data_IF_123796610885
#
_entry.id   IF_123796610885
#
_cell.length_a   1.000
_cell.length_b   1.000
_cell.length_c   1.000
_cell.angle_alpha   90.00
_cell.angle_beta   90.00
_cell.angle_gamma   90.00
#
_symmetry.space_group_name_H-M   'P 1'
#
loop_
_entity.id
_entity.type
_entity.pdbx_description
1 polymer ?
#
# COMPACT_ATOMS: atom_id res chain seq x y z
N UNK A 1 -13.61 19.19 -53.75
CA UNK A 1 -14.29 19.34 -52.93
C UNK A 1 -14.46 18.39 -51.90
N UNK A 2 -13.28 17.88 -51.10
CA UNK A 2 -13.39 18.84 -49.95
C UNK A 2 -14.43 18.52 -48.88
N UNK A 3 -14.50 17.11 -48.00
CA UNK A 3 -15.13 16.38 -46.99
C UNK A 3 -13.87 16.70 -45.93
N UNK A 4 -13.60 17.06 -45.13
CA UNK A 4 -12.66 17.20 -44.02
C UNK A 4 -13.38 16.67 -43.10
N UNK A 5 -13.44 15.64 -42.59
CA UNK A 5 -14.35 14.56 -41.67
C UNK A 5 -13.72 15.19 -40.42
N UNK A 6 -13.84 16.34 -39.63
CA UNK A 6 -13.32 17.20 -38.36
C UNK A 6 -14.39 16.59 -37.57
N UNK A 7 -13.93 15.77 -36.96
CA UNK A 7 -14.34 15.05 -35.44
C UNK A 7 -13.46 15.65 -34.35
N UNK A 8 -13.82 16.79 -33.53
CA UNK A 8 -13.39 17.31 -32.37
C UNK A 8 -13.48 16.67 -31.35
N UNK A 9 -12.26 15.56 -31.11
CA UNK A 9 -11.80 14.82 -30.01
C UNK A 9 -11.77 16.10 -28.96
N UNK A 10 -12.59 17.01 -28.48
CA UNK A 10 -12.68 17.96 -26.93
C UNK A 10 -11.75 16.33 -26.21
N UNK A 11 -11.06 16.50 -26.20
CA UNK A 11 -9.65 16.39 -24.61
C UNK A 11 -10.39 16.54 -23.50
N UNK A 12 -11.43 16.09 -22.81
CA UNK A 12 -12.20 16.27 -21.59
C UNK A 12 -10.65 16.07 -20.53
N UNK A 13 -10.48 17.16 -19.98
CA UNK A 13 -9.49 16.99 -18.57
C UNK A 13 -10.01 16.17 -17.81
N UNK A 14 -9.05 15.38 -16.91
CA UNK A 14 -10.06 14.36 -16.00
C UNK A 14 -10.23 15.29 -14.87
N UNK A 15 -11.30 14.75 -14.20
CA UNK A 15 -11.82 15.55 -13.38
C UNK A 15 -10.78 15.76 -11.53
N UNK A 16 -11.04 16.92 -11.82
CA UNK A 16 -9.54 17.27 -10.54
C UNK A 16 -10.45 16.97 -9.30
N UNK A 17 -10.26 16.51 -8.39
CA UNK A 17 -10.87 16.61 -7.11
C UNK A 17 -9.75 17.17 -5.69
N UNK A 18 -10.32 18.70 -5.47
CA UNK A 18 -9.43 19.38 -4.76
C UNK A 18 -9.85 19.35 -3.56
N UNK A 19 -8.72 19.06 -2.13
CA UNK A 19 -8.99 19.22 -0.75
C UNK A 19 -8.15 20.12 -0.57
N UNK A 20 -8.83 21.23 0.63
CA UNK A 20 -8.26 22.39 1.25
C UNK A 20 -8.45 22.21 2.41
N UNK A 21 -7.47 22.18 3.56
CA UNK A 21 -7.14 22.31 4.77
C UNK A 21 -6.05 23.40 5.16
N UNK A 22 -6.53 23.86 6.67
CA UNK A 22 -5.74 25.04 6.99
C UNK A 22 -5.43 24.60 8.32
N UNK A 23 -4.02 24.29 8.40
CA UNK A 23 -3.64 24.06 9.62
C UNK A 23 -2.28 25.00 10.33
N UNK A 24 -2.39 25.40 11.48
CA UNK A 24 -2.01 26.36 11.98
C UNK A 24 -1.64 26.15 13.58
N UNK A 25 -0.74 25.61 13.91
CA UNK A 25 -0.49 24.93 15.42
C UNK A 25 0.48 26.20 15.99
N UNK A 26 0.23 25.96 17.25
CA UNK A 26 0.91 26.85 18.09
C UNK A 26 2.66 27.02 18.37
N UNK A 27 3.32 28.29 18.01
CA UNK A 27 4.94 28.36 17.39
C UNK A 27 5.34 27.28 18.48
N UNK A 28 4.88 27.19 19.80
CA UNK A 28 5.92 26.82 21.25
C UNK A 28 5.49 25.42 21.43
N UNK A 29 4.00 24.84 20.40
CA UNK A 29 4.17 23.17 20.45
C UNK A 29 4.76 22.18 19.46
N UNK A 30 5.48 21.49 19.79
CA UNK A 30 6.00 20.14 18.71
C UNK A 30 5.49 20.20 17.73
N UNK A 31 3.91 20.39 17.08
CA UNK A 31 3.40 20.47 15.79
C UNK A 31 3.78 22.02 15.42
N UNK A 32 3.94 23.07 16.47
CA UNK A 32 4.62 24.57 15.74
C UNK A 32 6.26 24.12 15.69
N UNK A 33 7.25 23.30 16.26
CA UNK A 33 8.28 23.17 15.48
C UNK A 33 8.04 22.66 14.21
N UNK A 34 7.05 21.14 14.30
CA UNK A 34 7.01 20.77 12.73
C UNK A 34 6.59 21.54 11.55
N UNK A 35 5.56 22.31 11.87
CA UNK A 35 5.50 23.28 11.01
C UNK A 35 6.57 24.60 10.35
N UNK A 36 7.45 24.79 11.12
CA UNK A 36 8.74 25.56 11.00
C UNK A 36 9.39 25.06 10.60
N UNK A 37 9.93 23.92 10.49
CA UNK A 37 10.55 22.84 10.05
C UNK A 37 10.16 22.29 8.42
N UNK A 38 8.84 22.32 8.01
CA UNK A 38 8.19 21.69 6.67
C UNK A 38 9.03 22.92 6.13
N UNK A 39 7.96 24.33 6.84
CA UNK A 39 8.32 25.28 5.92
C UNK A 39 9.51 25.95 5.54
N UNK A 40 10.83 25.50 6.60
CA UNK A 40 12.11 25.66 5.95
C UNK A 40 12.62 25.09 4.85
N UNK A 41 12.05 23.70 4.44
CA UNK A 41 12.25 23.02 3.58
C UNK A 41 12.68 23.87 2.25
N UNK A 42 13.49 23.66 1.29
CA UNK A 42 13.75 24.32 0.17
C UNK A 42 13.86 23.28 -1.09
N UNK A 43 13.07 21.53 -0.88
CA UNK A 43 13.52 20.97 -2.30
C UNK A 43 11.80 20.99 -2.46
N UNK A 44 10.80 20.40 -1.51
CA UNK A 44 9.30 20.48 -1.67
C UNK A 44 8.72 22.04 -0.94
N UNK A 45 7.91 22.22 -1.38
CA UNK A 45 6.67 22.65 -0.78
C UNK A 45 6.22 22.51 0.29
N UNK A 46 5.42 22.60 1.53
CA UNK A 46 5.23 22.32 2.59
C UNK A 46 4.07 21.29 2.07
N UNK A 47 2.96 21.89 1.19
CA UNK A 47 1.71 21.13 1.11
C UNK A 47 2.06 19.32 -0.10
N UNK A 48 3.71 19.66 -1.06
CA UNK A 48 3.94 18.41 -1.31
C UNK A 48 4.21 17.59 -0.33
N UNK A 49 5.05 18.37 0.82
CA UNK A 49 5.47 16.82 1.56
C UNK A 49 4.54 16.24 2.41
N UNK A 50 3.53 16.83 2.93
CA UNK A 50 2.67 16.84 3.56
C UNK A 50 1.55 15.42 2.56
N UNK A 51 2.17 15.72 1.40
CA UNK A 51 0.86 14.78 0.45
C UNK A 51 1.86 13.84 0.42
N UNK A 52 2.99 13.66 0.16
CA UNK A 52 3.90 12.92 -0.48
C UNK A 52 3.91 11.58 1.25
N UNK A 53 3.89 12.38 2.33
CA UNK A 53 3.54 11.50 3.88
C UNK A 53 2.59 10.94 4.20
N UNK A 54 1.47 11.38 4.13
CA UNK A 54 0.11 11.09 4.08
C UNK A 54 -0.32 9.78 2.86
N UNK A 55 0.40 10.23 1.58
CA UNK A 55 -0.01 9.07 0.39
C UNK A 55 0.80 7.82 0.83
N UNK A 56 1.83 7.75 1.26
CA UNK A 56 2.10 6.62 1.57
C UNK A 56 1.62 5.59 2.13
N UNK A 57 0.85 5.88 3.23
CA UNK A 57 -0.02 5.02 3.85
C UNK A 57 -1.15 4.72 3.34
N UNK A 58 -2.16 5.77 3.00
CA UNK A 58 -3.47 6.43 2.75
C UNK A 58 -3.63 5.64 1.48
N UNK A 59 -2.54 5.77 0.48
CA UNK A 59 -3.27 5.11 -0.96
C UNK A 59 -3.21 4.36 -1.23
N UNK A 60 -2.58 3.06 -0.34
CA UNK A 60 -3.16 1.78 -0.87
C UNK A 60 -4.33 1.61 -0.16
N UNK A 61 -4.97 1.94 1.34
CA UNK A 61 -6.07 2.15 1.60
C UNK A 61 -7.11 2.16 0.68
N UNK A 62 -7.02 3.68 0.28
CA UNK A 62 -8.04 4.29 -0.89
C UNK A 62 -7.82 3.19 -1.78
N UNK A 63 -7.30 2.69 -2.55
CA UNK A 63 -7.13 1.95 -3.66
C UNK A 63 -7.64 0.33 -3.46
N UNK A 64 -7.91 0.18 -2.27
CA UNK A 64 -7.99 -1.54 -1.97
C UNK A 64 -9.62 -0.97 -1.89
N UNK A 65 -9.98 0.23 -1.24
CA UNK A 65 -11.10 0.29 -0.97
C UNK A 65 -12.31 0.22 -2.33
N UNK A 66 -12.04 1.24 -3.22
CA UNK A 66 -12.41 1.52 -4.57
C UNK A 66 -12.74 0.46 -5.46
N UNK A 67 -12.26 -0.93 -5.50
CA UNK A 67 -12.30 -2.04 -6.17
C UNK A 67 -11.57 -1.77 -7.46
N UNK A 68 -10.80 -0.81 -7.82
CA UNK A 68 -10.53 -0.60 -9.45
C UNK A 68 -9.26 -0.39 -9.53
N UNK A 69 -8.66 -1.18 -8.62
CA UNK A 69 -7.70 -1.76 -8.92
C UNK A 69 -7.35 -3.31 -9.16
N UNK A 70 -6.19 -4.02 -9.89
CA UNK A 70 -6.04 -5.51 -9.78
C UNK A 70 -5.35 -5.89 -8.80
N UNK A 71 -5.26 -7.06 -8.21
CA UNK A 71 -4.60 -7.52 -7.48
C UNK A 71 -3.18 -7.40 -7.51
N UNK A 72 -2.48 -7.74 -8.83
CA UNK A 72 -1.21 -7.31 -8.86
C UNK A 72 -0.71 -5.83 -8.40
N UNK A 73 -1.30 -4.84 -8.84
CA UNK A 73 -1.44 -3.48 -9.11
C UNK A 73 -1.21 -2.89 -7.68
N UNK A 74 -2.36 -3.40 -6.41
CA UNK A 74 -2.34 -3.76 -5.18
C UNK A 74 -1.38 -4.20 -4.34
N UNK A 75 -0.87 -5.23 -4.60
CA UNK A 75 0.05 -5.83 -4.38
C UNK A 75 1.81 -5.00 -4.54
N UNK A 76 1.77 -4.10 -5.81
CA UNK A 76 2.97 -3.75 -5.69
C UNK A 76 2.89 -2.37 -5.09
N UNK A 77 2.37 -1.57 -5.49
CA UNK A 77 1.37 -0.57 -4.34
C UNK A 77 1.97 -0.57 -3.18
N UNK A 78 1.38 -2.03 -2.43
CA UNK A 78 1.43 -2.09 -0.82
C UNK A 78 3.15 -1.87 -0.77
N UNK A 79 3.68 -3.27 -1.34
CA UNK A 79 5.13 -3.61 -1.17
C UNK A 79 5.48 -2.18 -1.23
N UNK A 80 5.59 -0.93 -2.03
CA UNK A 80 6.09 0.26 -2.56
C UNK A 80 6.10 1.05 -0.79
N UNK A 81 5.06 1.22 -0.73
CA UNK A 81 4.38 1.72 0.70
C UNK A 81 4.98 1.23 2.26
N UNK A 82 5.22 -0.08 1.66
CA UNK A 82 6.02 -0.52 3.43
C UNK A 82 7.08 -0.24 2.99
N UNK A 83 7.92 -0.54 2.08
CA UNK A 83 9.48 0.05 1.72
C UNK A 83 9.49 1.22 2.43
N UNK A 84 8.93 2.19 1.84
CA UNK A 84 8.56 3.86 2.09
C UNK A 84 8.36 4.09 3.44
N UNK A 85 7.61 3.73 4.44
CA UNK A 85 7.30 2.99 5.65
C UNK A 85 8.73 2.69 6.63
N UNK A 86 9.22 1.98 6.03
CA UNK A 86 10.38 1.36 6.76
C UNK A 86 11.34 2.25 6.56
N UNK A 87 11.77 2.74 5.21
CA UNK A 87 12.81 3.88 5.61
C UNK A 87 12.59 4.81 6.58
N UNK A 88 11.25 5.43 6.54
CA UNK A 88 10.91 6.46 7.68
C UNK A 88 11.34 6.10 9.23
N UNK A 89 10.63 4.51 9.16
CA UNK A 89 11.21 3.74 10.94
C UNK A 89 12.71 4.13 11.03
N UNK A 90 12.96 3.82 9.71
CA UNK A 90 14.66 3.70 10.10
C UNK A 90 15.61 4.76 10.79
N UNK A 91 14.58 6.05 10.06
CA UNK A 91 15.43 7.19 9.85
C UNK A 91 14.99 7.60 11.23
N UNK A 92 13.66 7.27 11.65
CA UNK A 92 13.44 7.95 13.09
C UNK A 92 14.67 7.54 14.04
N UNK A 93 14.63 5.98 13.76
CA UNK A 93 15.44 5.14 14.81
C UNK A 93 16.40 5.25 14.97
N UNK A 94 17.07 5.96 13.55
CA UNK A 94 18.11 6.62 13.33
C UNK A 94 18.71 7.99 14.41
N UNK A 95 17.51 9.01 14.40
CA UNK A 95 17.56 10.34 14.93
C UNK A 95 17.27 10.05 16.16
N UNK A 96 16.61 9.10 16.74
CA UNK A 96 16.35 8.91 17.93
C UNK A 96 16.70 8.12 19.07
N UNK A 97 17.91 7.24 18.36
CA UNK A 97 18.77 6.23 18.76
C UNK A 97 18.24 5.38 19.74
N UNK A 98 17.46 4.69 18.79
CA UNK A 98 16.19 3.44 19.14
C UNK A 98 16.70 2.45 18.40
N UNK A 99 16.59 1.39 18.86
CA UNK A 99 16.92 -0.14 18.39
C UNK A 99 15.70 -0.50 18.15
N UNK A 100 15.05 -0.59 16.62
CA UNK A 100 13.58 -1.01 16.86
C UNK A 100 13.56 -2.73 17.45
N UNK A 101 12.32 -2.43 18.12
CA UNK A 101 12.36 -3.96 18.67
C UNK A 101 11.26 -4.85 17.82
N UNK A 102 10.41 -3.74 16.58
CA UNK A 102 9.94 -4.51 15.88
C UNK A 102 10.02 -5.54 14.72
N UNK A 103 10.68 -6.81 15.58
CA UNK A 103 10.14 -7.85 14.72
C UNK A 103 9.16 -8.14 14.47
N UNK A 104 8.84 -7.88 12.77
CA UNK A 104 7.45 -8.14 12.69
C UNK A 104 7.67 -9.85 12.11
N UNK A 105 6.96 -10.64 13.28
CA UNK A 105 7.15 -11.75 12.94
C UNK A 105 6.46 -12.46 11.97
N UNK A 106 7.02 -13.07 11.18
CA UNK A 106 6.60 -13.51 9.57
C UNK A 106 5.53 -14.25 10.20
N UNK A 107 4.30 -14.23 10.69
CA UNK A 107 3.03 -14.98 10.27
C UNK A 107 2.39 -14.71 9.22
N UNK A 108 2.85 -15.14 8.32
CA UNK A 108 1.44 -15.40 7.07
C UNK A 108 1.90 -16.97 6.75
N UNK A 109 0.63 -17.17 7.82
CA UNK A 109 0.22 -18.20 7.84
C UNK A 109 -0.77 -18.76 6.87
N UNK A 110 0.26 -19.81 5.76
CA UNK A 110 -0.27 -20.43 4.42
C UNK A 110 -1.41 -21.39 4.85
N UNK A 111 -2.68 -20.99 4.36
CA UNK A 111 -3.66 -21.46 4.92
C UNK A 111 -3.69 -22.82 3.42
N UNK A 112 -2.77 -23.62 3.43
CA UNK A 112 -3.34 -24.83 2.71
C UNK A 112 -3.82 -25.61 3.55
N UNK A 113 -5.48 -25.53 2.92
CA UNK A 113 -6.45 -26.44 3.00
C UNK A 113 -6.48 -27.58 1.78
N UNK A 114 -5.86 -28.85 2.41
CA UNK A 114 -5.91 -29.92 2.20
C UNK A 114 -6.99 -30.24 2.72
N UNK A 115 -8.10 -30.50 1.83
CA UNK A 115 -9.48 -31.39 2.08
C UNK A 115 -9.42 -32.20 0.84
N UNK A 116 -9.09 -33.87 1.29
CA UNK A 116 -9.22 -34.62 0.59
C UNK A 116 -9.50 -36.24 1.67
N UNK A 117 -10.86 -35.55 2.14
CA UNK A 117 -11.36 -37.08 2.32
C UNK A 117 -11.27 -38.00 1.03
N UNK A 118 -11.15 -38.88 1.13
CA UNK A 118 -12.04 -40.11 0.26
C UNK A 118 -11.35 -41.55 0.67
N UNK A 119 -11.84 -42.06 2.01
CA UNK A 119 -13.02 -43.29 2.07
C UNK A 119 -12.49 -44.42 1.30
N UNK A 120 -12.01 -45.61 2.17
CA UNK A 120 -12.10 -46.62 2.05
C UNK A 120 -11.74 -47.81 0.53
N UNK A 121 -10.80 -48.48 0.93
CA UNK A 121 -11.25 -49.82 0.07
C UNK A 121 -11.06 -51.25 1.11
N UNK A 122 -11.82 -51.90 1.33
CA UNK A 122 -12.01 -53.06 2.23
C UNK A 122 -11.95 -54.18 1.26
N UNK A 123 -11.41 -55.12 1.26
CA UNK A 123 -10.90 -56.31 0.02
C UNK A 123 -10.09 -57.17 0.20
N UNK A 124 -10.33 -58.07 1.44
CA UNK A 124 -10.28 -59.47 1.43
C UNK A 124 -8.53 -59.82 0.52
N UNK A 125 -8.05 -60.81 1.81
CA UNK A 125 -6.82 -61.70 0.81
C UNK A 125 -7.51 -63.10 0.35
N UNK A 126 -7.10 -63.28 -0.46
CA UNK A 126 -7.31 -64.55 -1.75
C UNK A 126 -5.91 -65.33 -1.07
N UNK A 127 -6.64 -66.31 -0.19
CA UNK A 127 -5.60 -67.68 -0.46
C UNK A 127 -6.25 -68.49 -1.60
N UNK A 128 -5.30 -68.92 -2.56
CA UNK A 128 -5.35 -69.69 -3.38
C UNK A 128 -3.43 -70.18 -3.77
N UNK A 129 -3.85 -72.11 -3.48
CA UNK A 129 -2.50 -72.62 -3.64
C UNK A 129 -1.91 -72.76 -5.02
N UNK A 130 -0.91 -73.48 -4.43
CA UNK A 130 -0.62 -74.36 -5.64
C UNK A 130 0.55 -74.66 -6.79
N UNK A 131 1.81 -74.53 -6.47
CA UNK A 131 2.93 -75.73 -7.35
C UNK A 131 3.58 -76.57 -6.73
#
# INVERSE_FOLDING_TARGET
MNEQVQKDESRQKPKQVSINFRWQPCETTDDGLLAKYIKASRFLTPKDQMIQTTRIFWLTVAVWQSGDYEQEELEELGRRSIRELQQQIERIARITNLTDEFNLSSSVENNQSISDDDEDDDGEMEDFEMS
#
